data_IF_749244718820
#
_entry.id   IF_749244718820
#
_cell.length_a   1.000
_cell.length_b   1.000
_cell.length_c   1.000
_cell.angle_alpha   90.00
_cell.angle_beta   90.00
_cell.angle_gamma   90.00
#
_symmetry.space_group_name_H-M   'P 1'
#
loop_
_entity.id
_entity.type
_entity.pdbx_description
1 polymer ?
#
# COMPACT_ATOMS: atom_id res chain seq x y z
N UNK A 1 -17.14 -3.87 -5.74
CA UNK A 1 -17.99 -5.28 -6.29
C UNK A 1 -18.44 -4.80 -7.50
N UNK A 2 -18.44 -5.59 -8.61
CA UNK A 2 -19.04 -5.08 -10.32
C UNK A 2 -20.19 -6.21 -10.42
N UNK A 3 -20.00 -7.50 -9.66
CA UNK A 3 -20.95 -8.44 -9.77
C UNK A 3 -21.65 -8.93 -8.48
N UNK A 4 -22.91 -9.75 -9.02
CA UNK A 4 -23.37 -10.52 -7.59
C UNK A 4 -22.45 -11.29 -7.34
N UNK A 5 -22.79 -11.45 -5.89
CA UNK A 5 -21.37 -12.81 -5.12
C UNK A 5 -20.28 -12.35 -5.17
N UNK A 6 -19.27 -11.46 -5.63
CA UNK A 6 -17.97 -10.79 -5.52
C UNK A 6 -17.34 -11.57 -6.71
N UNK A 7 -17.45 -13.02 -7.12
CA UNK A 7 -16.92 -13.47 -8.24
C UNK A 7 -15.00 -13.13 -7.89
N UNK A 8 -15.12 -14.04 -6.50
CA UNK A 8 -13.35 -14.40 -6.44
C UNK A 8 -13.17 -15.69 -6.76
N UNK A 9 -12.02 -15.27 -7.14
CA UNK A 9 -11.00 -16.72 -7.97
C UNK A 9 -9.53 -16.14 -8.06
N UNK A 10 -9.20 -17.44 -7.41
CA UNK A 10 -7.53 -17.38 -7.51
C UNK A 10 -6.53 -18.44 -8.01
N UNK A 11 -5.47 -18.52 -8.81
CA UNK A 11 -4.82 -19.22 -9.28
C UNK A 11 -3.27 -18.30 -9.72
N UNK A 12 -2.93 -19.00 -10.50
CA UNK A 12 -0.86 -18.52 -10.45
C UNK A 12 -0.23 -18.10 -9.56
N UNK A 13 -0.48 -19.27 -8.81
CA UNK A 13 0.78 -18.94 -7.50
C UNK A 13 1.94 -19.81 -7.75
N UNK A 14 3.18 -18.60 -7.48
CA UNK A 14 4.00 -18.83 -8.01
C UNK A 14 5.25 -19.27 -6.22
N UNK A 15 6.26 -20.20 -6.78
CA UNK A 15 7.02 -20.02 -5.29
C UNK A 15 7.95 -19.31 -5.22
N UNK A 16 8.32 -18.40 -6.04
CA UNK A 16 9.22 -17.01 -5.72
C UNK A 16 8.94 -16.39 -7.52
N UNK A 17 8.78 -15.08 -7.57
CA UNK A 17 8.60 -14.33 -8.04
C UNK A 17 9.70 -12.85 -7.48
N UNK A 18 10.31 -12.54 -8.43
CA UNK A 18 11.20 -11.12 -8.76
C UNK A 18 10.33 -10.27 -9.29
N UNK A 19 10.34 -9.15 -8.59
CA UNK A 19 9.63 -7.52 -9.00
C UNK A 19 9.70 -7.91 -10.29
N UNK A 20 8.55 -7.01 -11.43
CA UNK A 20 8.69 -7.16 -13.06
C UNK A 20 8.77 -8.44 -14.00
N UNK A 21 8.88 -9.52 -12.89
CA UNK A 21 8.46 -10.77 -14.00
C UNK A 21 9.11 -10.63 -15.33
N UNK A 22 10.80 -10.41 -15.67
CA UNK A 22 11.46 -9.68 -16.64
C UNK A 22 11.51 -10.83 -17.53
N UNK A 23 11.62 -11.81 -17.48
CA UNK A 23 11.81 -12.89 -17.76
C UNK A 23 10.63 -13.97 -18.57
N UNK A 24 9.51 -13.24 -18.35
CA UNK A 24 8.12 -13.92 -18.70
C UNK A 24 7.64 -15.25 -18.22
N UNK A 25 7.90 -15.23 -16.61
CA UNK A 25 7.92 -16.35 -16.39
C UNK A 25 8.36 -16.44 -15.02
N UNK A 26 7.72 -17.45 -13.85
CA UNK A 26 7.98 -17.16 -12.56
C UNK A 26 8.45 -18.99 -12.27
N UNK A 27 8.56 -19.28 -10.48
CA UNK A 27 8.59 -20.40 -10.30
C UNK A 27 7.22 -21.12 -10.06
N UNK A 28 6.38 -21.53 -11.20
CA UNK A 28 5.18 -22.00 -11.22
C UNK A 28 4.77 -22.94 -10.27
N UNK A 29 3.41 -23.01 -9.43
CA UNK A 29 3.80 -24.07 -8.40
C UNK A 29 2.21 -24.52 -8.57
N UNK A 30 1.66 -25.55 -7.98
CA UNK A 30 0.48 -25.90 -7.47
C UNK A 30 0.26 -25.59 -6.14
N UNK A 31 -0.70 -25.15 -5.46
CA UNK A 31 -0.70 -25.44 -3.87
C UNK A 31 -2.34 -25.22 -3.57
N UNK A 32 -2.59 -25.02 -2.43
CA UNK A 32 -3.96 -24.76 -1.52
C UNK A 32 -4.26 -23.96 -0.73
N UNK A 33 -4.81 -22.56 -0.98
CA UNK A 33 -5.13 -21.40 -0.48
C UNK A 33 -6.13 -21.40 0.77
N UNK A 34 -5.87 -21.13 1.95
CA UNK A 34 -6.77 -20.88 3.02
C UNK A 34 -7.48 -19.30 3.01
N UNK A 35 -8.47 -18.76 2.73
CA UNK A 35 -8.67 -17.77 2.47
C UNK A 35 -10.19 -16.86 4.03
N UNK A 36 -9.90 -15.69 4.51
CA UNK A 36 -11.29 -15.06 4.84
C UNK A 36 -11.42 -14.42 3.94
N UNK A 37 -12.97 -13.98 3.90
CA UNK A 37 -12.93 -12.99 2.82
C UNK A 37 -14.32 -12.15 3.63
N UNK A 38 -14.51 -11.04 3.96
CA UNK A 38 -14.91 -9.70 4.46
C UNK A 38 -15.95 -9.08 3.27
N UNK A 39 -17.25 -8.75 3.59
CA UNK A 39 -17.46 -8.30 2.70
C UNK A 39 -18.06 -6.25 3.28
N UNK A 40 -17.06 -5.19 2.80
CA UNK A 40 -16.86 -4.39 3.30
C UNK A 40 -18.22 -3.39 2.46
N UNK A 41 -18.92 -2.17 3.12
CA UNK A 41 -20.32 -1.76 2.41
C UNK A 41 -19.91 -0.40 2.34
N UNK A 42 -20.17 0.10 1.23
CA UNK A 42 -19.86 1.63 0.35
C UNK A 42 -18.22 2.36 0.80
N UNK A 43 -17.49 0.74 0.87
CA UNK A 43 -15.85 1.29 0.08
C UNK A 43 -15.94 1.45 -1.31
N UNK A 44 -15.73 2.66 -1.40
CA UNK A 44 -15.27 2.87 -3.43
C UNK A 44 -13.88 2.89 -3.79
N UNK A 45 -13.67 1.55 -3.70
CA UNK A 45 -12.15 1.14 -4.61
C UNK A 45 -12.22 1.28 -6.04
N UNK A 46 -10.90 2.46 -6.68
CA UNK A 46 -11.47 2.36 -7.74
C UNK A 46 -10.48 0.98 -8.74
N UNK A 47 -9.39 0.36 -7.53
CA UNK A 47 -8.77 -0.90 -8.41
C UNK A 47 -8.08 -1.68 -6.89
N UNK A 48 -7.42 -2.57 -7.17
CA UNK A 48 -6.42 -2.87 -5.65
C UNK A 48 -5.81 -2.23 -4.81
N UNK A 49 -6.04 -2.67 -3.68
CA UNK A 49 -5.14 -1.94 -2.37
C UNK A 49 -4.67 -3.43 -1.57
N UNK A 50 -3.25 -2.73 -1.25
CA UNK A 50 -2.64 -4.27 -0.28
C UNK A 50 -2.55 -3.65 1.07
N UNK A 51 -2.41 -3.99 2.17
CA UNK A 51 -1.54 -4.14 3.20
C UNK A 51 -0.56 -5.33 3.24
N UNK A 52 0.56 -4.90 2.73
CA UNK A 52 1.85 -6.45 2.85
C UNK A 52 1.99 -6.40 4.29
N UNK A 53 2.67 -7.72 4.31
CA UNK A 53 3.32 -7.84 5.22
C UNK A 53 4.60 -7.15 5.64
N UNK A 54 4.56 -6.77 6.86
CA UNK A 54 5.71 -6.31 7.51
C UNK A 54 7.47 -6.17 6.92
N UNK A 55 7.29 -7.71 6.05
CA UNK A 55 9.16 -8.26 5.62
C UNK A 55 9.13 -7.13 4.09
N UNK A 56 7.77 -7.38 3.12
CA UNK A 56 7.76 -6.80 1.61
C UNK A 56 7.25 -5.20 1.70
N UNK A 57 7.59 -4.91 2.71
CA UNK A 57 7.44 -3.25 3.05
C UNK A 57 8.56 -2.67 2.70
N UNK A 58 8.51 -1.43 1.97
CA UNK A 58 9.88 -0.41 1.25
C UNK A 58 10.26 -0.07 3.21
N UNK A 59 11.69 -0.16 2.98
CA UNK A 59 12.49 0.57 4.57
C UNK A 59 11.61 2.03 5.09
N UNK A 60 11.48 2.86 4.02
CA UNK A 60 10.99 4.07 4.60
C UNK A 60 9.68 3.91 4.71
N UNK A 61 8.52 3.48 4.30
CA UNK A 61 6.88 3.05 4.97
C UNK A 61 6.88 2.42 5.63
N UNK A 62 7.87 1.50 6.98
CA UNK A 62 8.07 0.58 7.98
C UNK A 62 7.38 1.68 8.56
N UNK A 63 6.15 1.43 9.60
CA UNK A 63 6.10 2.06 10.86
C UNK A 63 7.38 2.25 11.56
N UNK A 64 7.67 3.65 12.73
CA UNK A 64 8.58 3.37 13.64
C UNK A 64 9.21 2.66 14.45
N UNK A 65 9.85 1.87 14.80
CA UNK A 65 10.10 1.38 16.09
C UNK A 65 10.09 2.32 17.56
N UNK A 66 9.80 1.89 18.72
CA UNK A 66 9.26 2.65 20.04
C UNK A 66 10.62 3.27 19.96
N UNK A 67 12.11 3.06 19.62
CA UNK A 67 12.97 3.25 20.17
C UNK A 67 13.20 4.25 18.86
N UNK A 68 12.70 4.50 17.33
CA UNK A 68 12.81 5.02 16.78
C UNK A 68 11.95 6.34 16.47
N UNK A 69 11.00 6.26 17.20
CA UNK A 69 9.45 7.11 17.98
C UNK A 69 10.33 8.07 18.79
N UNK A 70 11.00 7.54 19.61
CA UNK A 70 11.15 8.42 21.30
C UNK A 70 12.83 9.26 20.76
N UNK A 71 13.05 8.62 19.89
CA UNK A 71 14.31 9.87 19.10
C UNK A 71 14.07 10.55 17.89
N UNK A 72 12.93 10.64 17.46
CA UNK A 72 11.99 11.59 16.55
C UNK A 72 11.30 12.44 17.35
N UNK A 73 10.97 12.06 18.13
CA UNK A 73 10.18 12.85 19.57
C UNK A 73 11.21 14.32 19.74
N UNK A 74 12.28 13.43 20.42
CA UNK A 74 13.43 14.32 21.15
C UNK A 74 13.71 15.16 19.60
N UNK A 75 13.67 15.20 18.90
CA UNK A 75 13.92 16.02 17.58
C UNK A 75 13.14 17.13 17.24
N UNK A 76 11.95 16.42 17.41
CA UNK A 76 10.71 17.26 17.24
C UNK A 76 11.08 18.47 18.09
N UNK A 77 11.19 18.16 19.42
CA UNK A 77 10.91 19.04 20.50
C UNK A 77 12.04 19.91 20.12
N UNK A 78 13.74 19.78 19.73
CA UNK A 78 14.37 20.92 19.67
C UNK A 78 14.11 21.74 18.58
N UNK A 79 13.40 21.14 17.77
CA UNK A 79 12.44 22.56 16.33
C UNK A 79 11.49 23.35 16.81
N UNK A 80 10.67 22.56 17.82
CA UNK A 80 9.84 23.29 17.98
C UNK A 80 8.14 22.67 16.98
N UNK A 81 8.34 20.94 16.15
CA UNK A 81 7.24 20.82 15.55
C UNK A 81 6.69 20.03 16.74
N UNK A 82 5.24 20.12 17.31
CA UNK A 82 4.45 19.67 18.32
C UNK A 82 4.19 18.49 18.57
N UNK A 83 3.85 17.80 17.24
CA UNK A 83 3.63 16.32 17.33
C UNK A 83 3.81 15.58 15.61
N UNK A 84 4.33 14.27 16.29
CA UNK A 84 4.58 13.58 14.66
C UNK A 84 3.42 12.49 14.67
N UNK A 85 3.14 13.13 13.25
CA UNK A 85 2.00 12.39 12.52
C UNK A 85 1.71 10.92 12.83
N UNK A 86 0.94 10.55 13.69
CA UNK A 86 0.93 8.68 13.59
C UNK A 86 0.13 8.40 12.08
N UNK A 87 0.58 7.16 11.20
CA UNK A 87 0.57 7.04 10.27
C UNK A 87 0.95 5.87 9.58
N UNK A 88 0.35 4.89 8.92
CA UNK A 88 0.47 3.19 8.54
C UNK A 88 0.61 3.08 7.24
N UNK A 89 1.55 2.32 6.54
CA UNK A 89 1.52 1.77 5.13
C UNK A 89 0.31 1.54 4.71
N UNK A 90 0.62 1.60 3.48
CA UNK A 90 -0.44 0.95 2.43
C UNK A 90 -0.33 1.33 1.15
N UNK A 91 -0.35 -0.03 0.31
CA UNK A 91 0.25 -0.36 -0.95
C UNK A 91 -1.41 0.00 -2.11
N UNK A 92 -1.01 0.89 -2.82
CA UNK A 92 -1.77 1.45 -4.05
C UNK A 92 -1.16 0.99 -5.18
N UNK A 93 -1.96 -0.36 -5.85
CA UNK A 93 -1.35 -0.77 -7.21
C UNK A 93 -1.84 -0.22 -8.23
N UNK A 94 -1.08 0.51 -8.86
CA UNK A 94 -1.21 1.18 -10.47
C UNK A 94 -0.59 0.42 -11.15
N UNK A 95 -1.60 0.64 -12.01
CA UNK A 95 -1.86 -0.11 -13.19
C UNK A 95 -1.85 0.76 -14.92
N UNK A 96 -1.15 0.30 -16.10
CA UNK A 96 -1.02 0.97 -17.42
C UNK A 96 -0.54 0.35 -18.42
N UNK A 97 -0.18 0.88 -19.71
CA UNK A 97 0.58 0.70 -20.29
C UNK A 97 1.76 0.28 -20.34
N UNK A 98 2.17 1.32 -19.69
CA UNK A 98 4.01 0.90 -19.12
C UNK A 98 4.32 1.83 -17.92
N UNK A 99 5.03 1.74 -17.05
CA UNK A 99 5.25 2.08 -15.96
C UNK A 99 4.86 3.41 -15.41
N UNK A 100 5.18 4.47 -16.58
CA UNK A 100 4.58 6.08 -16.23
C UNK A 100 3.00 5.67 -15.66
N UNK A 101 2.47 5.38 -16.98
CA UNK A 101 1.48 5.28 -16.69
C UNK A 101 0.29 4.55 -15.70
N UNK A 102 1.62 3.63 -14.92
CA UNK A 102 1.09 2.96 -14.19
C UNK A 102 0.68 3.55 -12.49
N UNK A 103 2.23 3.92 -12.93
CA UNK A 103 2.73 5.19 -11.46
C UNK A 103 1.47 6.44 -11.51
N UNK A 104 1.14 7.06 -12.54
CA UNK A 104 0.43 8.30 -12.35
C UNK A 104 -1.16 7.65 -12.34
N UNK A 105 -1.58 6.34 -12.38
CA UNK A 105 -2.52 5.76 -12.31
C UNK A 105 -2.89 5.56 -10.53
N UNK A 106 -1.78 5.01 -10.30
CA UNK A 106 -1.67 4.30 -8.94
C UNK A 106 -1.39 5.80 -7.59
N UNK A 107 -0.94 7.15 -8.30
CA UNK A 107 -0.85 8.02 -7.49
C UNK A 107 -1.95 8.83 -7.48
N UNK A 108 -2.78 8.96 -8.41
CA UNK A 108 -4.17 9.44 -8.74
C UNK A 108 -5.62 8.79 -8.10
N UNK A 109 -5.08 7.79 -8.22
CA UNK A 109 -5.97 6.24 -7.24
C UNK A 109 -5.81 6.51 -5.78
N UNK A 110 -4.76 6.56 -5.23
CA UNK A 110 -4.46 7.31 -3.92
C UNK A 110 -4.84 8.34 -2.99
N UNK A 111 -4.84 9.77 -4.20
CA UNK A 111 -5.21 10.60 -3.79
C UNK A 111 -6.70 11.14 -3.79
N UNK A 112 -7.36 10.05 -4.68
CA UNK A 112 -8.64 10.02 -4.80
C UNK A 112 -9.35 9.10 -3.38
N UNK A 113 -8.99 8.04 -2.98
CA UNK A 113 -9.10 7.43 -1.90
C UNK A 113 -9.09 7.86 -1.25
N UNK A 114 -7.97 8.70 -0.96
CA UNK A 114 -7.48 8.98 0.71
C UNK A 114 -7.90 10.85 0.92
N UNK A 115 -8.34 11.19 -0.51
CA UNK A 115 -8.90 12.27 0.29
C UNK A 115 -7.71 13.85 0.21
N UNK A 116 -6.80 13.12 -1.23
CA UNK A 116 -5.54 13.83 -1.05
C UNK A 116 -5.16 14.38 -1.80
N UNK A 117 -4.31 15.09 -2.51
CA UNK A 117 -3.49 15.89 -3.45
C UNK A 117 -2.34 14.99 -3.78
N UNK A 118 -2.62 15.17 -5.51
CA UNK A 118 -1.38 14.44 -6.12
C UNK A 118 -0.04 14.36 -5.59
N UNK A 119 0.10 16.04 -5.51
CA UNK A 119 1.42 16.16 -5.03
C UNK A 119 1.87 15.97 -3.50
N UNK A 120 0.97 15.73 -3.07
CA UNK A 120 1.01 15.05 -1.07
C UNK A 120 1.29 13.78 -1.40
N UNK A 121 0.26 13.01 -2.08
CA UNK A 121 0.69 11.35 -2.34
C UNK A 121 1.88 11.27 -2.70
N UNK A 122 2.60 11.86 -3.88
CA UNK A 122 3.91 12.00 -4.87
C UNK A 122 5.15 12.28 -3.39
N UNK A 123 4.90 13.35 -2.34
CA UNK A 123 5.82 13.86 -1.67
C UNK A 123 5.80 12.57 -0.56
N UNK A 124 4.40 12.12 0.29
CA UNK A 124 4.91 10.94 0.88
C UNK A 124 5.38 9.49 0.35
N UNK A 125 5.15 9.34 -1.28
CA UNK A 125 5.28 7.73 -2.00
C UNK A 125 6.85 8.31 -2.54
N UNK A 126 7.90 9.45 -2.31
CA UNK A 126 9.42 9.82 -1.83
C UNK A 126 9.91 9.61 -0.54
N UNK A 127 9.39 10.10 0.26
CA UNK A 127 10.30 10.48 1.68
C UNK A 127 9.71 8.99 2.79
N UNK A 128 8.28 8.82 3.05
CA UNK A 128 7.96 7.51 3.73
C UNK A 128 7.14 6.82 2.69
N UNK A 129 7.99 6.07 1.66
CA UNK A 129 7.05 5.35 0.71
C UNK A 129 8.37 4.96 -0.75
N UNK A 130 7.61 4.15 -1.83
CA UNK A 130 8.19 4.07 -2.54
C UNK A 130 7.34 3.74 -4.14
N UNK A 131 7.53 3.65 -5.05
CA UNK A 131 6.97 3.27 -6.22
C UNK A 131 7.78 2.17 -6.75
N UNK A 132 7.26 1.03 -6.82
CA UNK A 132 7.99 -0.33 -6.98
C UNK A 132 7.26 -1.28 -8.30
N UNK A 133 8.09 -2.04 -8.49
CA UNK A 133 7.89 -2.66 -9.87
C UNK A 133 6.92 -4.16 -10.03
N UNK A 134 6.10 -4.18 -9.59
CA UNK A 134 4.65 -5.55 -9.33
C UNK A 134 5.24 -5.96 -10.42
N UNK A 135 4.83 -5.95 -11.95
CA UNK A 135 5.44 -6.62 -13.23
C UNK A 135 5.12 -5.34 -14.46
N UNK A 136 6.43 -5.48 -14.76
CA UNK A 136 6.61 -5.42 -16.18
C UNK A 136 6.01 -5.43 -17.65
N UNK A 137 5.11 -4.30 -18.21
CA UNK A 137 5.72 -3.32 -18.10
C UNK A 137 4.61 -2.32 -17.08
N UNK A 138 3.73 -3.03 -16.65
CA UNK A 138 2.54 -1.77 -16.48
C UNK A 138 2.07 -2.12 -15.17
N UNK A 139 2.51 -2.33 -13.96
CA UNK A 139 2.09 -2.72 -13.07
C UNK A 139 2.92 -2.22 -11.87
N UNK A 140 2.49 -1.07 -10.74
CA UNK A 140 3.16 -0.73 -10.08
C UNK A 140 2.64 -0.85 -8.66
N UNK A 141 3.55 -0.93 -7.04
CA UNK A 141 3.02 -0.67 -6.47
C UNK A 141 3.34 0.78 -5.62
N UNK A 142 2.69 1.35 -5.14
CA UNK A 142 2.83 3.11 -4.56
C UNK A 142 2.42 3.00 -3.00
N UNK A 143 3.59 2.22 -2.25
CA UNK A 143 3.65 2.26 -0.96
C UNK A 143 3.97 3.48 0.09
N UNK A 144 3.11 4.10 0.60
CA UNK A 144 3.61 5.18 1.57
C UNK A 144 3.23 5.26 2.74
N UNK A 145 3.05 5.74 3.79
CA UNK A 145 2.49 6.16 4.92
C UNK A 145 1.16 7.18 5.29
N UNK A 146 0.85 6.33 5.43
CA UNK A 146 -0.91 7.56 5.18
C UNK A 146 -1.55 7.97 6.65
N UNK A 147 -2.02 8.93 7.17
CA UNK A 147 -2.35 9.26 8.52
C UNK A 147 -3.37 8.29 8.80
N UNK A 148 -3.34 8.68 10.03
CA UNK A 148 -3.96 6.90 10.69
C UNK A 148 -5.78 7.78 10.23
N UNK A 149 -6.02 9.00 10.31
CA UNK A 149 -6.98 10.15 10.05
C UNK A 149 -7.74 9.83 9.15
N UNK A 150 -6.89 9.79 7.81
CA UNK A 150 -7.26 9.24 6.54
C UNK A 150 -7.65 8.00 5.83
N UNK A 151 -7.18 7.37 7.16
CA UNK A 151 -7.48 5.13 6.95
C UNK A 151 -8.83 5.25 7.32
N UNK A 152 -9.12 6.16 8.53
CA UNK A 152 -10.38 5.89 9.24
C UNK A 152 -11.81 6.74 8.34
N UNK A 153 -11.25 7.91 7.76
CA UNK A 153 -12.30 8.15 6.96
C UNK A 153 -12.71 7.52 5.89
N UNK A 154 -12.26 6.27 5.44
CA UNK A 154 -12.20 5.80 4.44
C UNK A 154 -12.50 4.42 4.88
N UNK A 155 -12.48 4.16 6.12
CA UNK A 155 -12.90 2.89 6.58
C UNK A 155 -11.54 1.92 6.53
N UNK A 156 -10.94 2.29 6.09
CA UNK A 156 -9.51 1.42 6.05
C UNK A 156 -8.51 1.31 7.69
N UNK A 157 -8.66 1.99 8.63
CA UNK A 157 -8.03 1.92 9.56
C UNK A 157 -7.64 0.76 10.56
N UNK A 158 -9.16 -0.04 10.72
CA UNK A 158 -8.74 -1.39 10.84
C UNK A 158 -7.51 -2.18 10.76
N UNK A 159 -7.66 -2.58 9.26
CA UNK A 159 -6.92 -3.19 8.49
C UNK A 159 -5.85 -3.12 8.65
N UNK A 160 -5.46 -1.46 8.89
CA UNK A 160 -3.46 -1.04 8.81
C UNK A 160 -3.40 -1.69 10.21
N UNK A 161 -4.09 -1.63 11.29
CA UNK A 161 -4.16 -1.78 13.06
C UNK A 161 -4.28 -2.91 13.09
N UNK A 162 -4.35 -3.71 11.97
CA UNK A 162 -4.50 -5.62 12.64
C UNK A 162 -3.46 -5.91 11.64
N UNK A 163 -2.78 -5.42 10.65
CA UNK A 163 -1.73 -5.94 10.11
C UNK A 163 -0.35 -5.23 10.74
N UNK A 164 -0.51 -3.84 11.60
CA UNK A 164 0.81 -3.27 11.81
C UNK A 164 0.68 -2.60 13.27
N UNK A 165 -0.27 -2.28 13.92
CA UNK A 165 -0.91 -2.14 15.38
C UNK A 165 -0.03 -2.95 16.35
N UNK A 166 0.44 -2.46 17.44
CA UNK A 166 0.71 -3.03 18.68
C UNK A 166 0.12 -3.87 19.47
#
# INVERSE_FOLDING_TARGET
VKVPGGGVYLGDMHAMQGDGEIAGHTCDVSGTVTLQVHLIKNLNLDGPLLFPVFEDLPFLAQPLSDEEFARAESLAEEHGVLEIEDSLPVSVIGTGADLNAATDNGLNRAAALLGMSVPEVKNRATITGAIEIGRHPGVVQVTFRVPAEKLEECGLLNFALDQYGD
#
